data_IF_065259027937
#
_entry.id   IF_065259027937
#
_cell.length_a   1.000
_cell.length_b   1.000
_cell.length_c   1.000
_cell.angle_alpha   90.00
_cell.angle_beta   90.00
_cell.angle_gamma   90.00
#
_symmetry.space_group_name_H-M   'P 1'
#
loop_
_entity.id
_entity.type
_entity.pdbx_description
1 polymer ?
#
# COMPACT_ATOMS: atom_id res chain seq x y z
N UNK A 1 -37.69 79.20 -55.41
CA UNK A 1 -38.73 79.21 -55.98
C UNK A 1 -39.41 78.06 -54.29
N UNK A 2 -40.08 79.08 -53.67
CA UNK A 2 -41.29 79.55 -53.76
C UNK A 2 -42.62 77.70 -52.71
N UNK A 3 -42.61 78.33 -51.40
CA UNK A 3 -43.73 78.86 -50.86
C UNK A 3 -44.41 78.16 -50.43
N UNK A 4 -44.30 78.13 -49.26
CA UNK A 4 -45.42 78.70 -48.01
C UNK A 4 -46.51 77.44 -48.43
N UNK A 5 -47.11 77.57 -46.61
CA UNK A 5 -48.08 78.79 -45.85
C UNK A 5 -48.94 78.02 -45.06
N UNK A 6 -48.65 78.10 -43.88
CA UNK A 6 -49.70 78.49 -42.65
C UNK A 6 -50.79 77.35 -42.68
N UNK A 7 -51.53 77.53 -41.31
CA UNK A 7 -51.41 78.78 -40.18
C UNK A 7 -52.44 77.76 -39.40
N UNK A 8 -52.97 78.08 -38.29
CA UNK A 8 -53.96 78.19 -37.25
C UNK A 8 -55.18 77.03 -37.09
N UNK A 9 -55.35 76.67 -36.07
CA UNK A 9 -55.72 77.88 -34.21
C UNK A 9 -56.87 77.05 -33.97
N UNK A 10 -56.57 76.67 -32.80
CA UNK A 10 -57.28 77.08 -31.81
C UNK A 10 -58.73 75.92 -31.17
N UNK A 11 -58.65 76.02 -29.77
CA UNK A 11 -59.68 75.90 -28.95
C UNK A 11 -60.00 75.15 -28.42
N UNK A 12 -60.08 75.09 -26.82
CA UNK A 12 -60.65 74.60 -25.61
C UNK A 12 -60.99 73.47 -25.44
N UNK A 13 -60.61 73.20 -24.48
CA UNK A 13 -62.30 72.25 -23.48
C UNK A 13 -61.72 71.55 -22.25
N UNK A 14 -61.52 71.81 -21.02
CA UNK A 14 -61.92 71.18 -20.05
C UNK A 14 -62.03 69.76 -19.47
N UNK A 15 -61.19 69.50 -18.61
CA UNK A 15 -61.76 68.84 -17.30
C UNK A 15 -62.22 67.46 -17.15
N UNK A 16 -61.43 66.57 -16.89
CA UNK A 16 -61.75 65.67 -15.57
C UNK A 16 -61.18 64.71 -15.30
N UNK A 17 -61.00 64.35 -14.44
CA UNK A 17 -60.34 63.84 -13.25
C UNK A 17 -60.58 62.08 -13.48
N UNK A 18 -59.49 60.92 -13.21
CA UNK A 18 -59.87 60.14 -12.92
C UNK A 18 -58.63 58.86 -12.72
N UNK A 19 -58.14 59.11 -11.92
CA UNK A 19 -57.37 57.68 -10.94
C UNK A 19 -56.65 56.89 -11.82
N UNK A 20 -54.96 57.01 -11.77
CA UNK A 20 -54.19 55.78 -12.61
C UNK A 20 -53.76 54.88 -11.27
N UNK A 21 -54.49 53.80 -11.06
CA UNK A 21 -53.74 52.95 -10.68
C UNK A 21 -52.35 52.12 -11.31
N UNK A 22 -51.22 53.37 -11.00
CA UNK A 22 -49.54 52.59 -10.91
C UNK A 22 -49.70 50.80 -10.95
N UNK A 23 -49.91 49.95 -12.09
CA UNK A 23 -49.70 48.85 -11.43
C UNK A 23 -47.86 48.79 -11.96
N UNK A 24 -47.64 48.37 -10.84
CA UNK A 24 -45.86 47.91 -10.26
C UNK A 24 -45.90 47.17 -10.70
N UNK A 25 -46.12 46.73 -12.67
CA UNK A 25 -45.08 45.20 -12.29
C UNK A 25 -43.44 44.66 -12.35
N UNK A 26 -43.11 44.64 -10.96
CA UNK A 26 -41.75 44.33 -10.60
C UNK A 26 -41.52 43.16 -11.77
N UNK A 27 -40.90 43.46 -12.73
CA UNK A 27 -40.60 42.10 -13.41
C UNK A 27 -39.53 41.45 -12.41
N UNK A 28 -39.54 40.51 -11.49
CA UNK A 28 -39.01 39.46 -10.53
C UNK A 28 -37.55 38.70 -12.02
N UNK A 29 -36.68 39.66 -12.29
CA UNK A 29 -35.31 38.65 -12.85
C UNK A 29 -34.91 38.11 -12.02
N UNK A 30 -35.50 36.86 -12.78
CA UNK A 30 -34.42 35.37 -12.05
C UNK A 30 -33.65 34.96 -12.25
N UNK A 31 -32.44 35.95 -11.49
CA UNK A 31 -31.10 36.21 -12.00
C UNK A 31 -30.59 34.29 -11.95
N UNK A 32 -30.81 34.11 -13.49
CA UNK A 32 -29.95 32.66 -13.69
C UNK A 32 -28.53 32.58 -13.00
N UNK A 33 -28.87 31.72 -11.68
CA UNK A 33 -27.49 31.24 -11.24
C UNK A 33 -26.51 30.71 -12.49
N UNK A 34 -25.64 31.29 -12.60
CA UNK A 34 -24.20 30.71 -13.66
C UNK A 34 -24.00 29.09 -13.97
N UNK A 35 -24.31 28.05 -15.17
CA UNK A 35 -24.45 26.89 -14.95
C UNK A 35 -23.31 26.61 -14.31
N UNK A 36 -21.98 26.92 -14.64
CA UNK A 36 -20.49 26.85 -14.09
C UNK A 36 -20.66 26.71 -12.61
N UNK A 37 -21.61 27.36 -11.41
CA UNK A 37 -21.28 27.24 -9.96
C UNK A 37 -22.06 25.87 -10.01
N UNK A 38 -23.28 25.26 -10.58
CA UNK A 38 -23.68 24.37 -10.39
C UNK A 38 -22.71 22.88 -10.82
N UNK A 39 -22.02 23.43 -12.06
CA UNK A 39 -21.25 22.10 -12.34
C UNK A 39 -20.09 21.94 -11.18
N UNK A 40 -19.39 23.04 -10.70
CA UNK A 40 -18.51 23.26 -9.72
C UNK A 40 -18.85 22.12 -8.43
N UNK A 41 -19.54 22.70 -8.20
CA UNK A 41 -20.99 22.44 -7.19
C UNK A 41 -20.70 20.26 -7.12
N UNK A 42 -21.40 20.16 -8.15
CA UNK A 42 -21.56 18.89 -8.65
C UNK A 42 -20.47 17.75 -8.63
N UNK A 43 -19.03 18.57 -9.14
CA UNK A 43 -17.92 17.95 -9.36
C UNK A 43 -17.22 18.12 -7.99
N UNK A 44 -17.44 18.85 -7.06
CA UNK A 44 -17.11 18.86 -5.61
C UNK A 44 -17.68 17.81 -4.60
N UNK A 45 -18.96 17.78 -5.03
CA UNK A 45 -19.60 16.98 -4.19
C UNK A 45 -19.10 15.37 -4.55
N UNK A 46 -19.29 15.36 -6.20
CA UNK A 46 -18.48 13.70 -6.61
C UNK A 46 -17.54 13.19 -6.13
N UNK A 47 -16.42 14.53 -6.01
CA UNK A 47 -15.30 14.31 -5.21
C UNK A 47 -15.21 13.75 -4.09
N UNK A 48 -15.82 14.47 -3.02
CA UNK A 48 -16.21 14.67 -1.76
C UNK A 48 -16.52 13.02 -1.47
N UNK A 49 -18.12 12.58 -1.96
CA UNK A 49 -18.21 11.18 -2.29
C UNK A 49 -17.27 9.86 -2.25
N UNK A 50 -16.48 10.09 -3.55
CA UNK A 50 -15.42 9.04 -3.80
C UNK A 50 -14.05 9.32 -2.54
N UNK A 51 -14.26 10.48 -1.68
CA UNK A 51 -13.24 10.43 -0.63
C UNK A 51 -13.47 10.33 0.78
N UNK A 52 -15.02 10.23 0.57
CA UNK A 52 -15.61 10.10 2.04
C UNK A 52 -16.05 8.59 2.45
N UNK A 53 -16.95 8.40 1.07
CA UNK A 53 -16.99 6.81 1.06
C UNK A 53 -16.00 5.92 1.70
N UNK A 54 -15.24 5.56 1.17
CA UNK A 54 -14.11 4.80 1.17
C UNK A 54 -13.43 4.78 2.84
N UNK A 55 -13.50 6.54 2.97
CA UNK A 55 -12.70 6.65 4.16
C UNK A 55 -13.30 6.13 5.63
N UNK A 56 -14.67 6.32 5.30
CA UNK A 56 -15.96 5.74 6.03
C UNK A 56 -16.03 4.25 6.25
N UNK A 57 -16.01 3.72 5.11
CA UNK A 57 -16.00 2.31 4.97
C UNK A 57 -14.13 1.52 5.37
N UNK A 58 -13.29 2.42 5.43
CA UNK A 58 -12.19 2.12 6.36
C UNK A 58 -12.11 2.10 7.50
N UNK A 59 -12.11 2.88 8.16
CA UNK A 59 -12.73 3.27 9.84
C UNK A 59 -13.94 2.00 10.00
N UNK A 60 -15.07 1.77 9.41
CA UNK A 60 -16.36 0.85 9.98
C UNK A 60 -15.27 -0.58 9.69
N UNK A 61 -14.40 -0.79 8.84
CA UNK A 61 -13.74 -2.07 8.97
C UNK A 61 -12.65 -2.17 10.09
N UNK A 62 -12.05 -1.24 9.74
CA UNK A 62 -11.20 -1.26 11.05
C UNK A 62 -11.26 -1.44 12.41
N UNK A 63 -12.65 -0.93 13.05
CA UNK A 63 -13.46 -1.44 14.14
C UNK A 63 -13.58 -2.42 14.24
N UNK A 64 -14.25 -3.23 13.43
CA UNK A 64 -14.79 -4.70 13.56
C UNK A 64 -13.53 -5.73 12.77
N UNK A 65 -12.31 -5.48 12.45
CA UNK A 65 -11.32 -6.38 12.19
C UNK A 65 -10.69 -6.55 13.27
N UNK A 66 -10.15 -7.67 13.68
CA UNK A 66 -9.37 -8.44 14.77
C UNK A 66 -8.08 -8.70 14.23
N UNK A 67 -7.02 -8.38 14.73
CA UNK A 67 -5.39 -8.56 14.12
C UNK A 67 -5.49 -10.12 15.38
N UNK A 68 -4.99 -11.31 14.63
CA UNK A 68 -4.12 -12.44 15.30
C UNK A 68 -3.69 -12.60 15.68
N UNK A 69 -3.43 -12.71 17.08
CA UNK A 69 -2.11 -12.49 17.97
C UNK A 69 -1.06 -13.52 17.15
N UNK A 70 0.48 -13.47 17.35
CA UNK A 70 1.41 -14.16 17.07
C UNK A 70 1.64 -15.39 17.13
N UNK A 71 0.89 -15.70 18.38
CA UNK A 71 0.93 -17.34 18.23
C UNK A 71 -0.57 -17.60 18.15
N UNK A 72 -1.43 -17.13 17.21
CA UNK A 72 -2.51 -17.87 16.57
C UNK A 72 -2.02 -18.13 14.95
N UNK A 73 -1.28 -17.29 14.54
CA UNK A 73 -0.32 -17.89 13.25
C UNK A 73 0.30 -18.65 13.39
N UNK A 74 1.04 -19.00 14.27
CA UNK A 74 1.93 -20.19 14.12
C UNK A 74 1.81 -21.10 12.67
N UNK A 75 2.87 -21.09 12.41
CA UNK A 75 2.98 -21.63 11.13
C UNK A 75 3.47 -23.48 11.29
N UNK A 76 2.65 -24.57 10.45
CA UNK A 76 3.62 -26.01 10.26
C UNK A 76 4.82 -25.76 10.13
N UNK A 77 6.18 -25.96 11.43
CA UNK A 77 7.34 -26.10 11.36
C UNK A 77 7.74 -27.58 11.80
N UNK A 78 9.22 -27.45 10.95
CA UNK A 78 9.71 -29.00 10.70
C UNK A 78 9.65 -29.58 12.32
N UNK A 79 9.45 -30.71 12.15
CA UNK A 79 9.90 -31.69 13.54
C UNK A 79 11.05 -32.62 13.39
N UNK A 80 11.78 -32.42 14.44
CA UNK A 80 13.18 -32.98 13.82
C UNK A 80 12.51 -34.24 15.38
N UNK A 81 13.22 -35.12 15.16
CA UNK A 81 12.98 -36.63 16.06
C UNK A 81 14.54 -37.29 15.99
N UNK A 82 14.90 -36.77 17.10
CA UNK A 82 15.92 -37.37 17.69
C UNK A 82 16.25 -38.37 18.44
N UNK A 83 17.62 -38.98 18.72
CA UNK A 83 17.50 -40.60 19.11
C UNK A 83 17.83 -39.95 20.74
N UNK A 84 17.83 -40.91 21.76
CA UNK A 84 17.76 -40.62 23.19
C UNK A 84 19.10 -40.41 23.41
N UNK A 85 19.82 -39.98 22.69
CA UNK A 85 21.22 -39.39 22.98
C UNK A 85 20.84 -37.84 23.21
N UNK A 86 19.74 -37.61 22.06
CA UNK A 86 19.39 -36.13 22.33
C UNK A 86 20.33 -35.21 21.11
N UNK A 87 20.98 -35.68 20.62
CA UNK A 87 21.99 -35.40 19.36
C UNK A 87 22.03 -36.15 17.40
N UNK A 88 22.11 -37.37 17.94
CA UNK A 88 21.68 -37.79 16.64
C UNK A 88 20.24 -38.32 16.14
N UNK A 89 19.91 -36.99 15.02
CA UNK A 89 18.95 -36.62 14.21
C UNK A 89 18.61 -38.16 13.90
N UNK A 90 17.15 -38.78 14.39
CA UNK A 90 16.48 -40.20 13.61
C UNK A 90 15.50 -39.68 12.17
N UNK A 91 14.61 -38.82 12.35
CA UNK A 91 13.84 -38.18 11.35
C UNK A 91 13.86 -36.42 11.15
N UNK A 92 13.37 -36.12 10.06
CA UNK A 92 13.10 -35.03 9.67
C UNK A 92 11.63 -34.86 9.06
N UNK A 93 10.70 -34.67 9.85
CA UNK A 93 9.03 -34.42 9.36
C UNK A 93 9.43 -33.20 8.83
N UNK A 94 9.20 -32.77 7.45
CA UNK A 94 8.45 -31.38 6.73
C UNK A 94 7.32 -31.37 6.24
N UNK A 95 6.56 -30.37 6.89
CA UNK A 95 5.60 -30.16 6.69
C UNK A 95 5.27 -30.14 4.87
N UNK A 96 4.33 -30.27 4.06
CA UNK A 96 3.94 -30.32 3.04
C UNK A 96 3.87 -28.62 2.30
N UNK A 97 3.62 -27.81 3.15
CA UNK A 97 3.72 -26.31 3.16
C UNK A 97 5.10 -26.42 2.63
N UNK A 98 6.25 -26.75 3.32
CA UNK A 98 7.43 -26.70 2.78
C UNK A 98 8.56 -26.54 4.09
N UNK A 99 9.66 -25.86 4.05
CA UNK A 99 10.74 -26.14 4.89
C UNK A 99 10.83 -24.78 5.78
N UNK A 100 10.20 -24.53 7.17
CA UNK A 100 9.95 -23.65 8.21
C UNK A 100 11.02 -23.89 9.25
N UNK A 101 11.71 -23.20 9.77
CA UNK A 101 12.23 -23.18 10.81
C UNK A 101 12.05 -21.50 11.53
N UNK A 102 11.50 -21.64 12.91
CA UNK A 102 11.33 -20.21 12.85
C UNK A 102 12.46 -19.80 13.93
N UNK A 103 12.94 -18.47 14.08
CA UNK A 103 14.27 -18.32 14.70
C UNK A 103 13.69 -16.56 15.39
N UNK A 104 14.09 -16.84 16.30
CA UNK A 104 14.23 -15.13 17.28
C UNK A 104 14.69 -13.56 16.43
N UNK A 105 14.24 -12.50 16.61
CA UNK A 105 14.61 -11.76 15.94
C UNK A 105 15.83 -10.82 16.04
N UNK A 106 16.14 -11.47 17.41
CA UNK A 106 17.57 -11.15 18.09
C UNK A 106 18.92 -11.67 17.79
N UNK A 107 18.46 -13.25 16.91
CA UNK A 107 19.33 -14.44 16.44
C UNK A 107 19.89 -14.01 14.62
N UNK A 108 18.58 -13.20 14.52
CA UNK A 108 19.25 -12.50 13.19
C UNK A 108 20.07 -11.64 12.72
N UNK A 109 21.34 -11.09 12.54
CA UNK A 109 22.59 -10.60 12.29
C UNK A 109 21.53 -9.19 11.94
N UNK A 110 22.01 -8.45 12.55
CA UNK A 110 21.53 -6.73 12.19
C UNK A 110 21.93 -6.66 10.53
N UNK A 111 22.74 -6.94 9.78
CA UNK A 111 23.32 -6.46 8.83
C UNK A 111 22.06 -7.52 7.63
N UNK A 112 21.80 -8.45 7.84
CA UNK A 112 20.78 -9.45 7.22
C UNK A 112 19.35 -8.66 7.39
N UNK A 113 18.81 -7.81 8.33
CA UNK A 113 17.77 -7.35 8.54
C UNK A 113 17.59 -6.43 8.06
N UNK A 114 18.71 -5.15 8.09
CA UNK A 114 18.92 -4.05 7.05
C UNK A 114 18.89 -4.66 5.88
N UNK A 115 19.56 -5.62 5.44
CA UNK A 115 19.52 -5.84 3.94
C UNK A 115 18.17 -6.28 3.37
N UNK A 116 17.36 -7.21 4.45
CA UNK A 116 15.78 -7.11 3.95
C UNK A 116 14.88 -5.96 3.86
N UNK A 117 14.98 -5.18 5.13
CA UNK A 117 14.82 -3.81 4.85
C UNK A 117 14.77 -2.78 3.71
N UNK A 118 16.03 -2.65 3.41
CA UNK A 118 16.99 -2.04 1.68
C UNK A 118 16.25 -2.48 0.74
N UNK A 119 15.72 -3.82 0.63
CA UNK A 119 15.13 -4.55 -0.15
C UNK A 119 13.84 -4.65 -0.40
N UNK A 120 13.01 -4.63 0.46
CA UNK A 120 11.43 -4.14 1.01
C UNK A 120 10.58 -3.11 1.12
N UNK A 121 11.33 -2.49 2.30
CA UNK A 121 11.21 -1.50 2.75
C UNK A 121 11.59 -0.55 3.91
N UNK A 122 12.48 0.42 3.04
CA UNK A 122 13.06 1.18 3.82
C UNK A 122 13.21 1.99 5.06
N UNK A 123 11.41 2.77 4.90
CA UNK A 123 10.89 3.49 5.75
C UNK A 123 10.34 2.27 7.26
N UNK A 124 10.46 1.06 6.86
CA UNK A 124 9.92 -0.02 8.33
C UNK A 124 9.61 0.52 9.68
N UNK A 125 10.58 0.97 9.81
CA UNK A 125 10.64 1.66 11.75
C UNK A 125 9.61 2.81 11.65
N UNK A 126 9.71 3.56 10.52
CA UNK A 126 9.08 5.13 10.57
C UNK A 126 7.37 4.76 9.98
N UNK A 127 7.29 4.04 9.16
CA UNK A 127 5.92 3.94 8.52
C UNK A 127 4.58 3.44 9.53
N UNK A 128 3.40 3.79 9.10
CA UNK A 128 2.31 3.41 9.81
C UNK A 128 1.52 2.14 9.46
N UNK A 129 2.44 0.92 9.01
CA UNK A 129 1.68 -0.36 8.03
C UNK A 129 1.71 -0.42 6.76
N UNK A 130 1.43 1.23 5.86
CA UNK A 130 1.44 1.56 4.81
C UNK A 130 2.05 2.26 4.33
N UNK A 131 2.70 2.49 3.16
CA UNK A 131 3.48 3.68 2.78
C UNK A 131 2.55 4.33 1.15
N UNK A 132 2.26 5.84 1.98
CA UNK A 132 1.83 6.75 0.63
C UNK A 132 2.50 6.83 -0.18
N UNK A 133 3.33 6.97 0.04
CA UNK A 133 4.64 7.32 -1.08
C UNK A 133 4.97 5.98 -2.06
N UNK A 134 5.11 4.71 -1.09
CA UNK A 134 4.91 3.35 -2.16
C UNK A 134 3.80 3.48 -2.76
N UNK A 135 2.66 3.80 -2.47
CA UNK A 135 1.41 3.30 -3.19
C UNK A 135 1.68 4.43 -4.07
N UNK A 136 1.92 5.53 -4.29
CA UNK A 136 2.15 6.63 -5.09
C UNK A 136 3.06 6.50 -6.37
N UNK A 137 4.11 5.83 -6.00
CA UNK A 137 5.24 4.99 -6.52
C UNK A 137 4.63 3.74 -7.65
N UNK A 138 4.08 2.91 -6.75
CA UNK A 138 3.29 2.17 -7.99
C UNK A 138 2.58 2.51 -8.62
N UNK A 139 1.31 3.41 -8.22
CA UNK A 139 0.69 4.35 -9.43
C UNK A 139 0.99 4.73 -10.72
N UNK A 140 1.72 5.31 -10.30
CA UNK A 140 2.89 6.37 -11.27
C UNK A 140 3.56 5.17 -12.28
N UNK A 141 4.36 4.14 -11.62
CA UNK A 141 5.21 2.65 -12.43
C UNK A 141 3.69 2.22 -13.64
N UNK A 142 3.12 2.08 -12.85
CA UNK A 142 1.47 1.19 -13.55
C UNK A 142 0.99 2.30 -14.56
N UNK A 143 1.10 3.66 -14.54
CA UNK A 143 0.51 4.48 -15.51
C UNK A 143 2.17 4.68 -16.90
N UNK A 144 3.11 4.76 -16.12
CA UNK A 144 4.22 4.81 -17.15
C UNK A 144 4.63 3.37 -17.66
N UNK A 145 4.28 2.45 -17.35
CA UNK A 145 4.76 1.05 -17.58
C UNK A 145 6.55 0.59 -16.96
N UNK A 146 6.71 1.32 -15.87
CA UNK A 146 8.09 1.03 -15.91
C UNK A 146 7.54 0.04 -14.18
N UNK A 147 7.62 -1.16 -14.61
CA UNK A 147 7.93 -1.98 -13.33
C UNK A 147 8.92 -1.96 -12.48
N UNK A 148 9.87 -1.53 -12.48
CA UNK A 148 10.94 -0.96 -11.64
C UNK A 148 10.83 -0.36 -10.85
N UNK A 149 9.69 0.17 -10.51
CA UNK A 149 9.97 1.47 -9.41
C UNK A 149 9.54 0.47 -8.26
N UNK A 150 9.83 -0.24 -7.82
CA UNK A 150 10.04 -0.63 -6.35
C UNK A 150 8.57 -1.21 -6.29
N UNK A 151 8.62 -2.47 -5.07
CA UNK A 151 7.03 -2.67 -4.34
C UNK A 151 6.65 -1.61 -3.13
N UNK A 152 5.36 -1.24 -4.18
CA UNK A 152 4.65 -0.02 -3.34
C UNK A 152 3.91 -0.79 -2.34
N UNK A 153 3.97 -2.05 -1.71
CA UNK A 153 3.68 -2.63 0.05
C UNK A 153 4.71 -2.84 0.86
N UNK A 154 4.44 -2.36 1.93
CA UNK A 154 5.06 -2.62 3.03
C UNK A 154 5.79 -4.03 3.50
N UNK A 155 6.50 -3.98 4.26
CA UNK A 155 6.77 -5.63 4.86
C UNK A 155 5.66 -5.66 5.58
N UNK A 156 4.63 -5.11 6.84
CA UNK A 156 3.73 -5.51 7.01
C UNK A 156 2.74 -5.97 5.86
N UNK A 157 2.55 -5.04 5.40
CA UNK A 157 1.23 -5.68 4.09
C UNK A 157 1.86 -7.16 3.58
N UNK A 158 3.07 -6.99 3.08
CA UNK A 158 3.57 -8.02 2.63
C UNK A 158 3.10 -9.60 3.37
N UNK A 159 3.53 -9.29 5.23
CA UNK A 159 3.20 -10.77 6.18
C UNK A 159 1.63 -10.49 6.18
N UNK A 160 0.80 -9.83 6.37
CA UNK A 160 -0.82 -9.85 6.13
C UNK A 160 -1.67 -10.57 5.10
N UNK A 161 -0.60 -10.24 3.94
CA UNK A 161 -1.36 -10.98 2.71
C UNK A 161 -0.80 -12.44 3.00
N UNK A 162 0.17 -12.42 3.55
CA UNK A 162 0.40 -13.94 3.38
C UNK A 162 0.32 -14.74 4.25
N UNK A 163 0.39 -14.32 5.61
CA UNK A 163 -0.05 -15.06 6.98
C UNK A 163 -1.83 -14.66 6.80
N UNK A 164 -2.43 -13.90 7.08
CA UNK A 164 -4.02 -13.68 7.61
C UNK A 164 -4.69 -13.27 6.24
N UNK A 165 -4.69 -13.03 5.11
CA UNK A 165 -5.42 -12.44 4.23
C UNK A 165 -5.25 -13.75 3.05
N UNK A 166 -4.47 -14.02 2.73
CA UNK A 166 -4.16 -15.51 1.34
C UNK A 166 -3.99 -14.25 0.05
N UNK A 167 -4.12 -15.20 -1.19
CA UNK A 167 -3.52 -14.95 -1.98
C UNK A 167 -4.55 -14.38 -3.34
N UNK A 168 -5.80 -14.35 -2.68
CA UNK A 168 -7.06 -14.28 -4.10
C UNK A 168 -6.44 -13.05 -4.59
N UNK A 169 -6.69 -12.63 -6.05
CA UNK A 169 -6.60 -11.26 -6.43
C UNK A 169 -7.85 -10.26 -6.70
N UNK A 170 -8.38 -9.37 -5.46
CA UNK A 170 -9.54 -8.90 -5.65
C UNK A 170 -9.09 -7.38 -5.08
N UNK A 171 -10.01 -6.45 -5.27
CA UNK A 171 -9.80 -4.84 -4.40
C UNK A 171 -10.38 -5.15 -3.20
N UNK A 172 -10.71 -6.19 -3.10
CA UNK A 172 -11.39 -6.55 -0.93
C UNK A 172 -10.77 -6.87 -0.78
N UNK A 173 -9.93 -8.05 -1.01
CA UNK A 173 -8.62 -8.74 -0.14
C UNK A 173 -7.70 -7.18 -0.07
N UNK A 174 -6.91 -6.28 -0.82
CA UNK A 174 -6.22 -5.43 -0.93
C UNK A 174 -6.84 -4.58 -0.02
N UNK A 175 -8.16 -4.22 0.37
CA UNK A 175 -8.76 -2.80 1.29
C UNK A 175 -8.66 -4.08 2.95
N UNK A 176 -9.10 -5.16 2.76
CA UNK A 176 -8.98 -5.94 4.03
C UNK A 176 -7.02 -6.18 4.70
N UNK A 177 -6.07 -5.81 3.23
CA UNK A 177 -4.90 -5.77 3.80
C UNK A 177 -4.64 -4.80 4.41
N UNK A 178 -4.54 -3.79 3.78
CA UNK A 178 -4.87 -2.28 4.34
C UNK A 178 -5.10 -1.86 5.54
N UNK A 179 -6.25 -2.94 6.31
CA UNK A 179 -7.18 -2.20 7.42
C UNK A 179 -6.37 -3.26 8.08
N UNK A 180 -6.24 -4.52 8.06
CA UNK A 180 -5.19 -5.17 8.59
C UNK A 180 -4.09 -5.34 9.22
N UNK A 181 -2.70 -4.17 8.28
CA UNK A 181 -1.67 -3.81 8.73
C UNK A 181 -1.62 -2.66 9.15
N UNK A 182 -2.99 -1.50 8.96
CA UNK A 182 -2.44 -0.53 9.66
C UNK A 182 -3.31 -0.58 10.76
N UNK A 183 -3.78 -1.92 11.44
CA UNK A 183 -4.07 -2.04 13.04
C UNK A 183 -2.92 -2.89 13.63
N UNK A 184 -2.35 -4.04 12.86
CA UNK A 184 -0.93 -4.52 13.41
C UNK A 184 -0.18 -3.72 13.74
N UNK A 185 0.28 -2.74 12.89
CA UNK A 185 1.49 -1.41 13.19
C UNK A 185 1.19 -1.23 14.83
N UNK A 186 -0.16 -0.93 15.14
CA UNK A 186 -0.35 -0.45 16.34
C UNK A 186 -0.59 -1.38 17.38
N UNK A 187 -0.66 -2.45 17.39
CA UNK A 187 -1.13 -3.71 18.14
C UNK A 187 -0.04 -4.41 18.78
N UNK A 188 1.24 -4.70 17.36
CA UNK A 188 2.39 -5.23 17.11
C UNK A 188 3.26 -4.72 17.48
N UNK A 189 4.65 -4.78 17.97
CA UNK A 189 6.06 -4.23 17.72
C UNK A 189 6.33 -4.26 16.10
N UNK A 190 7.68 -3.31 16.02
CA UNK A 190 7.98 -3.40 14.43
C UNK A 190 8.58 -4.85 14.12
N UNK A 191 9.93 -4.72 15.53
CA UNK A 191 10.07 -5.83 15.69
C UNK A 191 9.44 -7.65 15.80
N UNK A 192 8.41 -7.45 16.67
CA UNK A 192 7.67 -8.54 16.27
C UNK A 192 7.23 -8.65 14.70
N UNK A 193 6.31 -7.64 13.95
CA UNK A 193 6.15 -7.70 12.75
C UNK A 193 7.62 -8.33 12.13
N UNK A 194 8.61 -8.07 12.13
CA UNK A 194 9.75 -8.25 11.37
C UNK A 194 9.98 -9.54 11.54
N UNK A 195 10.37 -9.98 12.66
CA UNK A 195 10.31 -11.69 13.31
C UNK A 195 8.93 -12.73 11.91
N UNK A 196 8.47 -11.93 12.47
CA UNK A 196 6.91 -13.46 11.67
C UNK A 196 7.37 -12.84 10.34
N UNK A 197 7.45 -12.29 9.99
CA UNK A 197 7.83 -11.53 8.10
C UNK A 197 8.91 -12.60 8.26
N UNK A 198 10.02 -12.34 8.43
CA UNK A 198 11.22 -12.94 8.40
C UNK A 198 11.20 -14.73 8.49
N UNK A 199 10.17 -15.26 9.69
CA UNK A 199 9.63 -16.25 9.52
C UNK A 199 8.32 -17.09 9.01
N UNK A 200 7.89 -16.27 7.44
CA UNK A 200 6.94 -16.95 6.49
C UNK A 200 7.34 -16.80 5.82
N UNK A 201 8.13 -15.56 5.11
CA UNK A 201 8.59 -15.51 3.50
C UNK A 201 8.82 -16.54 2.87
N UNK A 202 8.40 -16.65 1.31
CA UNK A 202 9.32 -17.48 0.71
C UNK A 202 10.00 -16.86 0.10
N UNK A 203 11.24 -17.51 0.08
CA UNK A 203 12.89 -17.30 -0.24
C UNK A 203 13.48 -17.84 -1.71
N UNK A 204 12.37 -19.14 -2.21
CA UNK A 204 12.28 -19.88 -2.85
C UNK A 204 13.43 -20.94 -2.52
N UNK A 205 13.78 -22.21 -3.56
CA UNK A 205 14.11 -23.54 -2.87
C UNK A 205 13.82 -23.99 -1.77
N UNK A 206 12.36 -24.26 -1.64
CA UNK A 206 11.32 -24.25 -0.92
C UNK A 206 11.39 -23.94 0.63
N UNK A 207 12.15 -22.80 1.05
CA UNK A 207 12.91 -22.14 1.89
C UNK A 207 11.15 -21.82 2.44
N UNK A 208 11.27 -21.41 3.65
CA UNK A 208 9.99 -20.86 4.17
C UNK A 208 10.65 -20.30 5.39
N UNK A 209 10.84 -18.87 5.41
CA UNK A 209 11.88 -18.47 6.35
C UNK A 209 13.22 -17.98 5.98
N UNK A 210 13.93 -17.11 6.73
CA UNK A 210 14.97 -16.50 7.11
C UNK A 210 16.16 -17.77 7.12
N UNK A 211 16.08 -18.60 8.26
CA UNK A 211 16.93 -19.74 8.39
C UNK A 211 16.75 -20.67 7.67
N UNK A 212 15.22 -20.92 6.71
CA UNK A 212 15.21 -22.26 5.90
C UNK A 212 16.26 -21.98 4.51
N UNK A 213 16.20 -20.24 4.30
CA UNK A 213 16.60 -19.94 3.23
C UNK A 213 18.19 -19.73 3.47
N UNK A 214 19.03 -19.54 4.67
CA UNK A 214 20.35 -19.44 5.02
C UNK A 214 20.82 -20.81 4.78
N UNK A 215 19.94 -21.94 4.99
CA UNK A 215 20.16 -23.34 4.86
C UNK A 215 20.32 -23.94 3.74
N UNK A 216 19.04 -23.30 2.67
CA UNK A 216 19.52 -24.01 1.20
C UNK A 216 20.44 -23.26 0.43
N UNK A 217 20.56 -21.92 0.75
CA UNK A 217 21.09 -21.29 -0.16
C UNK A 217 22.98 -21.54 0.53
N UNK A 218 22.90 -21.79 1.29
CA UNK A 218 24.48 -21.41 1.88
C UNK A 218 24.93 -22.48 2.71
N UNK A 219 23.99 -23.44 3.18
CA UNK A 219 24.50 -24.67 3.76
C UNK A 219 24.93 -23.94 5.20
N UNK A 220 24.29 -22.72 5.83
CA UNK A 220 24.91 -21.70 6.93
C UNK A 220 23.86 -21.74 8.25
N UNK A 221 23.75 -21.73 9.25
CA UNK A 221 22.92 -21.16 10.10
C UNK A 221 22.71 -19.56 9.75
N UNK A 222 22.04 -18.91 10.33
CA UNK A 222 21.43 -17.74 9.58
C UNK A 222 22.45 -16.75 10.61
N UNK A 223 22.83 -16.52 11.74
CA UNK A 223 24.08 -16.19 12.26
C UNK A 223 25.20 -15.95 11.88
N UNK A 224 25.51 -16.69 10.80
CA UNK A 224 26.82 -17.03 10.32
C UNK A 224 26.98 -16.70 8.57
N UNK A 225 26.01 -15.95 8.19
CA UNK A 225 25.63 -14.94 6.83
C UNK A 225 26.25 -13.85 6.85
N UNK A 226 27.00 -13.49 5.74
CA UNK A 226 27.88 -12.07 5.67
C UNK A 226 26.75 -11.16 5.12
N UNK A 227 27.36 -10.10 4.79
CA UNK A 227 26.44 -9.09 4.32
C UNK A 227 25.55 -9.15 2.65
N UNK A 228 26.66 -9.97 1.91
CA UNK A 228 26.91 -10.32 0.85
C UNK A 228 25.54 -11.20 0.67
N UNK A 229 26.15 -12.27 1.40
CA UNK A 229 24.96 -13.55 1.40
C UNK A 229 23.55 -13.07 1.80
N UNK A 230 23.52 -12.17 3.22
CA UNK A 230 22.37 -11.62 3.43
C UNK A 230 21.44 -10.71 2.47
N UNK A 231 22.06 -10.25 1.73
CA UNK A 231 21.89 -9.43 0.51
C UNK A 231 21.26 -9.96 -0.48
N UNK A 232 22.39 -10.97 -1.01
CA UNK A 232 21.37 -12.52 -2.02
C UNK A 232 19.93 -12.99 -1.39
N UNK A 233 19.89 -12.99 -0.04
CA UNK A 233 18.53 -13.31 0.05
C UNK A 233 17.54 -12.47 0.30
N UNK A 234 18.09 -11.57 0.92
CA UNK A 234 17.10 -10.16 0.33
C UNK A 234 16.68 -10.35 -0.90
N UNK A 235 17.62 -10.12 -1.66
CA UNK A 235 17.22 -10.17 -3.21
C UNK A 235 16.42 -10.61 -4.17
N UNK A 236 16.39 -12.08 -3.41
CA UNK A 236 15.44 -13.24 -3.94
C UNK A 236 13.88 -12.62 -3.08
N UNK A 237 13.68 -12.08 -2.40
CA UNK A 237 12.17 -12.09 -1.94
C UNK A 237 11.38 -11.99 -2.74
N UNK A 238 11.70 -10.91 -3.41
CA UNK A 238 10.22 -10.00 -4.48
C UNK A 238 10.02 -11.25 -5.38
N UNK A 239 10.70 -12.16 -6.43
CA UNK A 239 10.75 -13.08 -7.35
C UNK A 239 11.58 -14.19 -7.07
N UNK A 240 11.14 -14.89 -6.32
CA UNK A 240 11.84 -15.87 -5.29
C UNK A 240 12.33 -17.19 -6.39
N UNK A 241 11.87 -17.90 -7.91
CA UNK A 241 12.10 -18.33 -8.79
C UNK A 241 13.01 -18.16 -9.54
N UNK A 242 12.62 -16.28 -10.16
CA UNK A 242 13.33 -15.66 -11.52
C UNK A 242 14.34 -15.05 -11.21
N UNK A 243 14.48 -14.79 -9.44
CA UNK A 243 15.94 -14.25 -8.67
C UNK A 243 16.95 -15.15 -7.79
N UNK A 244 16.30 -16.80 -8.30
CA UNK A 244 17.77 -17.51 -8.10
C UNK A 244 18.67 -17.15 -8.59
N UNK A 245 20.21 -16.90 -8.14
CA UNK A 245 21.52 -17.13 -8.28
C UNK A 245 21.79 -18.08 -9.25
N UNK A 246 21.36 -19.06 -9.02
CA UNK A 246 21.78 -20.38 -9.77
C UNK A 246 20.74 -20.93 -11.13
N UNK A 247 19.89 -19.84 -11.37
CA UNK A 247 18.64 -20.28 -12.60
C UNK A 247 19.00 -19.26 -13.65
N UNK A 248 19.37 -17.74 -12.79
CA UNK A 248 19.45 -16.77 -13.94
C UNK A 248 20.60 -15.51 -12.78
N UNK A 249 21.56 -15.70 -13.18
CA UNK A 249 22.53 -14.79 -12.39
C UNK A 249 22.46 -13.33 -12.28
N UNK A 250 22.14 -12.95 -14.08
CA UNK A 250 22.47 -11.71 -14.06
C UNK A 250 20.94 -10.54 -13.59
N UNK A 251 20.15 -11.25 -13.73
CA UNK A 251 18.50 -10.42 -13.16
C UNK A 251 18.67 -10.67 -11.41
N UNK A 252 19.23 -12.04 -10.66
CA UNK A 252 19.94 -11.56 -9.50
C UNK A 252 21.20 -10.76 -9.14
N UNK A 253 22.30 -10.65 -9.96
CA UNK A 253 23.36 -9.73 -9.76
C UNK A 253 22.42 -8.14 -9.82
N UNK A 254 21.88 -7.97 -10.62
CA UNK A 254 20.93 -6.41 -10.65
C UNK A 254 20.02 -6.08 -9.72
N UNK A 255 19.29 -7.31 -9.22
CA UNK A 255 19.02 -6.72 -7.80
C UNK A 255 19.71 -7.32 -6.31
N UNK A 256 20.51 -7.91 -6.58
CA UNK A 256 21.29 -7.64 -5.38
C UNK A 256 22.32 -6.68 -5.18
N UNK A 257 22.39 -5.65 -6.04
CA UNK A 257 23.26 -4.45 -6.36
C UNK A 257 22.19 -3.40 -6.08
N UNK A 258 21.12 -3.44 -6.04
CA UNK A 258 20.25 -2.99 -5.84
C UNK A 258 19.47 -2.79 -3.74
N UNK A 259 20.06 -4.03 -3.51
CA UNK A 259 20.34 -4.39 -2.17
C UNK A 259 20.94 -4.04 -1.33
N UNK A 260 22.39 -3.93 -2.05
CA UNK A 260 23.68 -3.57 -1.43
C UNK A 260 23.67 -2.09 -1.56
N UNK A 261 23.30 -1.17 -2.49
CA UNK A 261 23.56 0.17 -2.89
C UNK A 261 22.11 1.21 -1.80
N UNK A 262 21.52 0.17 -1.46
CA UNK A 262 20.37 0.53 -0.14
C UNK A 262 21.02 0.07 0.85
N UNK A 263 21.61 -0.58 1.37
CA UNK A 263 22.70 -0.86 2.82
C UNK A 263 23.46 0.22 2.90
N UNK A 264 24.42 0.82 1.93
CA UNK A 264 25.20 1.67 1.66
C UNK A 264 24.17 3.63 2.05
N UNK A 265 22.58 3.35 1.64
CA UNK A 265 21.76 4.36 1.86
C UNK A 265 21.36 4.61 3.24
N UNK A 266 21.21 3.66 3.90
CA UNK A 266 21.07 3.40 5.12
C UNK A 266 21.86 3.46 6.26
N UNK A 267 23.58 3.80 5.77
CA UNK A 267 24.40 3.98 6.70
C UNK A 267 24.78 2.46 7.60
N UNK A 268 24.19 1.29 7.00
CA UNK A 268 24.49 0.02 7.38
C UNK A 268 25.73 -1.11 6.98
N UNK A 269 26.14 -0.51 6.06
CA UNK A 269 27.42 -1.27 5.68
C UNK A 269 28.66 0.04 5.26
#
# INVERSE_FOLDING_TARGET
MTNDNSSNEDVNGAAASSGDAGDNLRVRTRRRRPRWRSVITTVCSVIAVLIIVPLVAFFAAYAVTKVPQPEELQNNQISNIYAADGSSELARIVPPEGNRENIDINEVPEHVRNAVLSAEDRDFYSNSGFSVTGFGRAAIGQLTGNDSAGGGSTITQQYVKNAVVGDERSLVRKGKELVVSAKMTREWSKDEILEAYLNTIYFGRNAYGISAAAKAYFNKPVQELTVEEGAVLAASIQRPSQLDPWTNRPEAEDRWNYVMDGLVGLDSI
#
